data_IF_520213887849
#
_entry.id   IF_520213887849
#
_cell.length_a   1.000
_cell.length_b   1.000
_cell.length_c   1.000
_cell.angle_alpha   90.00
_cell.angle_beta   90.00
_cell.angle_gamma   90.00
#
_symmetry.space_group_name_H-M   'P 1'
#
loop_
_entity.id
_entity.type
_entity.pdbx_description
1 polymer ?
#
# COMPACT_ATOMS: atom_id res chain seq x y z
N UNK A 1 16.06 12.32 -6.43
CA UNK A 1 14.69 13.21 -5.89
C UNK A 1 13.51 12.53 -6.11
N UNK A 2 12.70 11.99 -7.10
CA UNK A 2 11.60 10.76 -6.66
C UNK A 2 11.37 10.16 -6.72
N UNK A 3 12.52 9.52 -6.03
CA UNK A 3 12.24 8.57 -5.39
C UNK A 3 11.70 8.61 -3.39
N UNK A 4 12.24 9.74 -2.74
CA UNK A 4 11.99 10.31 -1.65
C UNK A 4 10.58 10.68 -1.02
N UNK A 5 9.89 11.03 -2.64
CA UNK A 5 8.39 11.71 -2.59
C UNK A 5 7.29 10.84 -2.61
N UNK A 6 8.00 9.76 -3.10
CA UNK A 6 6.81 8.17 -3.34
C UNK A 6 6.15 7.92 -1.90
N UNK A 7 7.36 7.65 -1.47
CA UNK A 7 7.15 6.90 -0.01
C UNK A 7 6.07 8.00 0.97
N UNK A 8 6.14 9.16 1.21
CA UNK A 8 5.25 10.22 1.78
C UNK A 8 4.11 10.73 0.86
N UNK A 9 3.76 10.90 -0.57
CA UNK A 9 3.02 11.07 -1.58
C UNK A 9 1.52 10.26 -1.59
N UNK A 10 1.95 8.55 -1.62
CA UNK A 10 0.93 7.84 -1.61
C UNK A 10 0.24 7.71 -0.30
N UNK A 11 0.39 8.09 0.84
CA UNK A 11 -0.36 8.04 2.17
C UNK A 11 -1.34 9.34 2.01
N UNK A 12 -1.24 10.30 1.70
CA UNK A 12 -1.97 11.70 2.09
C UNK A 12 -3.19 12.14 1.00
N UNK A 13 -3.55 11.26 -0.01
CA UNK A 13 -4.33 11.68 -1.40
C UNK A 13 -5.51 11.89 -1.20
N UNK A 14 -6.45 11.81 -0.41
CA UNK A 14 -8.10 11.43 -0.12
C UNK A 14 -8.66 11.71 1.31
N UNK A 15 -7.96 11.89 1.92
CA UNK A 15 -8.99 11.74 3.47
C UNK A 15 -9.65 13.37 3.95
N UNK A 16 -8.49 13.96 3.18
CA UNK A 16 -8.79 15.76 3.91
C UNK A 16 -10.03 16.37 3.20
N UNK A 17 -11.17 16.66 3.12
CA UNK A 17 -12.37 17.83 3.28
C UNK A 17 -13.31 17.79 4.68
N UNK A 18 -12.63 18.50 5.16
CA UNK A 18 -14.17 19.60 5.75
C UNK A 18 -13.30 19.37 7.33
N UNK A 19 -12.67 20.71 7.62
CA UNK A 19 -12.89 21.31 9.43
C UNK A 19 -11.71 21.41 10.28
N UNK A 20 -11.36 22.76 10.17
CA UNK A 20 -10.39 23.25 11.26
C UNK A 20 -10.84 23.30 12.56
N UNK A 21 -10.44 21.75 13.18
CA UNK A 21 -10.72 22.01 14.67
C UNK A 21 -9.62 22.58 15.48
N UNK A 22 -9.70 23.41 16.36
CA UNK A 22 -8.54 23.85 17.20
C UNK A 22 -7.91 22.95 18.15
N UNK A 23 -6.64 23.42 18.55
CA UNK A 23 -5.30 22.98 18.97
C UNK A 23 -6.25 21.80 20.70
N UNK A 24 -6.81 20.77 20.45
CA UNK A 24 -7.14 20.37 21.25
C UNK A 24 -5.86 18.83 21.64
N UNK A 25 -5.13 18.54 22.38
CA UNK A 25 -4.61 17.95 22.61
C UNK A 25 -4.53 16.43 22.58
N UNK A 26 -4.51 15.20 21.95
CA UNK A 26 -5.31 14.23 21.61
C UNK A 26 -4.33 12.77 22.99
N UNK A 27 -5.42 12.45 24.18
CA UNK A 27 -5.18 11.74 24.83
C UNK A 27 -4.94 10.08 24.17
N UNK A 28 -3.99 9.98 23.69
CA UNK A 28 -3.47 8.18 23.40
C UNK A 28 -2.37 7.90 24.99
N UNK A 29 -3.31 7.12 25.82
CA UNK A 29 -1.77 7.11 26.90
C UNK A 29 -1.62 8.00 27.89
N UNK A 30 -0.67 7.80 28.73
CA UNK A 30 -0.27 8.74 29.96
C UNK A 30 0.87 9.56 29.59
N UNK A 31 0.91 9.71 27.93
CA UNK A 31 2.05 10.73 27.41
C UNK A 31 0.85 11.67 26.38
N UNK A 32 1.41 12.75 26.92
CA UNK A 32 0.64 13.95 26.28
C UNK A 32 1.42 14.61 24.70
N UNK A 33 0.89 13.67 23.82
CA UNK A 33 1.69 14.34 22.05
C UNK A 33 0.58 15.66 21.56
N UNK A 34 1.35 16.67 21.10
CA UNK A 34 0.84 17.75 20.03
C UNK A 34 1.59 17.49 18.86
N UNK A 35 0.82 17.42 18.00
CA UNK A 35 1.65 17.35 16.41
C UNK A 35 2.17 18.35 16.20
N UNK A 36 2.43 19.79 16.34
CA UNK A 36 3.03 21.01 16.31
C UNK A 36 5.04 20.37 16.67
N UNK A 37 4.40 19.78 18.30
CA UNK A 37 6.26 19.47 18.65
C UNK A 37 6.74 18.07 18.00
N UNK A 38 5.97 17.27 17.27
CA UNK A 38 6.36 15.89 16.59
C UNK A 38 7.29 16.64 15.00
N UNK A 39 6.52 18.07 14.86
CA UNK A 39 6.66 18.24 13.62
C UNK A 39 7.99 19.19 14.15
N UNK A 40 7.88 20.01 15.15
CA UNK A 40 9.28 20.81 15.62
C UNK A 40 10.37 19.99 15.62
N UNK A 41 10.25 18.53 16.48
CA UNK A 41 11.27 17.88 16.20
C UNK A 41 11.94 17.18 15.48
N UNK A 42 11.30 16.70 14.58
CA UNK A 42 11.64 16.50 12.63
C UNK A 42 12.21 17.20 11.88
N UNK A 43 11.68 18.39 12.35
CA UNK A 43 12.38 19.75 11.72
C UNK A 43 13.74 20.24 11.88
N UNK A 44 13.95 20.11 13.44
CA UNK A 44 15.32 20.07 13.69
C UNK A 44 15.94 19.07 13.88
N UNK A 45 15.68 17.92 12.90
CA UNK A 45 16.75 16.91 12.49
C UNK A 45 16.60 15.90 13.46
N UNK A 46 15.92 15.64 15.00
CA UNK A 46 15.97 14.78 15.65
C UNK A 46 14.92 13.51 15.40
N UNK A 47 15.35 12.68 15.54
CA UNK A 47 14.30 11.24 14.97
C UNK A 47 12.88 11.00 16.04
N UNK A 48 12.05 10.63 15.20
CA UNK A 48 10.82 10.10 15.88
C UNK A 48 10.78 8.69 16.53
N UNK A 49 9.93 8.80 17.37
CA UNK A 49 9.82 7.30 18.21
C UNK A 49 8.53 7.00 17.24
N UNK A 50 8.74 5.46 17.48
CA UNK A 50 7.36 4.83 17.60
C UNK A 50 5.61 5.19 17.90
N UNK A 51 5.90 5.76 18.95
CA UNK A 51 4.47 6.41 19.77
C UNK A 51 4.28 7.58 19.23
N UNK A 52 5.18 8.40 18.75
CA UNK A 52 4.66 9.55 18.30
C UNK A 52 4.46 9.70 16.73
N UNK A 53 4.99 8.56 15.95
CA UNK A 53 4.48 8.41 14.39
C UNK A 53 3.06 7.99 14.66
N UNK A 54 2.89 6.64 15.51
CA UNK A 54 1.73 6.31 15.78
C UNK A 54 0.67 7.25 15.99
N UNK A 55 0.40 8.11 17.03
CA UNK A 55 -0.37 9.09 17.52
C UNK A 55 -0.54 10.02 16.06
N UNK A 56 0.58 10.73 15.35
CA UNK A 56 0.37 11.31 14.01
C UNK A 56 -0.54 10.57 13.58
N UNK A 57 -0.12 9.42 12.68
CA UNK A 57 -0.90 9.01 11.83
C UNK A 57 -2.49 8.14 12.15
N UNK A 58 -2.48 8.11 13.22
CA UNK A 58 -3.56 7.73 14.00
C UNK A 58 -4.64 9.33 13.66
N UNK A 59 -4.47 10.52 14.26
CA UNK A 59 -4.47 11.79 14.09
C UNK A 59 -4.78 12.37 12.68
N UNK A 60 -4.03 11.41 11.98
CA UNK A 60 -4.71 11.61 9.91
C UNK A 60 -6.23 10.84 9.74
N UNK A 61 -6.10 10.11 10.25
CA UNK A 61 -7.02 8.84 10.23
C UNK A 61 -8.25 9.66 11.14
N UNK A 62 -8.54 10.02 11.91
CA UNK A 62 -9.57 10.83 13.00
C UNK A 62 -9.74 12.41 12.40
N UNK A 63 -9.24 12.49 11.56
CA UNK A 63 -9.19 13.98 10.84
C UNK A 63 -8.87 14.81 12.09
N UNK A 64 -8.02 14.75 12.96
CA UNK A 64 -7.82 16.05 14.10
C UNK A 64 -6.28 16.74 13.49
N UNK A 65 -5.64 15.83 12.89
CA UNK A 65 -4.43 16.63 12.25
C UNK A 65 -4.29 17.10 11.00
N UNK A 66 -4.97 18.51 10.83
CA UNK A 66 -5.08 19.27 9.62
C UNK A 66 -3.58 18.74 8.36
N UNK A 67 -4.24 18.87 6.86
CA UNK A 67 -3.48 19.47 5.88
C UNK A 67 -2.46 20.29 6.31
N UNK A 68 -2.09 21.18 6.72
CA UNK A 68 -1.16 22.17 6.71
C UNK A 68 0.22 21.61 7.83
N UNK A 69 -0.28 20.63 8.86
CA UNK A 69 0.33 19.87 9.51
C UNK A 69 0.76 18.67 9.17
N UNK A 70 0.18 17.83 7.97
CA UNK A 70 0.47 17.09 7.38
C UNK A 70 1.77 17.07 6.50
N UNK A 71 1.30 18.37 5.38
CA UNK A 71 2.44 19.31 4.53
C UNK A 71 3.78 19.33 5.19
N UNK A 72 3.93 19.90 6.58
CA UNK A 72 4.79 20.61 7.26
C UNK A 72 5.36 19.19 7.48
N UNK A 73 5.07 18.36 7.88
CA UNK A 73 6.33 16.70 8.65
C UNK A 73 6.19 16.67 7.40
N UNK A 74 5.41 16.04 6.26
CA UNK A 74 5.83 15.42 5.24
C UNK A 74 7.40 16.54 4.53
N UNK A 75 7.39 17.81 4.53
CA UNK A 75 8.11 18.73 3.99
C UNK A 75 9.57 18.72 5.04
N UNK A 76 9.05 18.37 6.59
CA UNK A 76 10.27 18.10 7.30
C UNK A 76 11.35 16.79 7.16
N UNK A 77 10.40 16.07 6.52
CA UNK A 77 10.85 14.44 6.55
C UNK A 77 11.70 14.42 4.84
N UNK A 78 10.86 15.12 4.13
CA UNK A 78 11.53 15.83 3.01
C UNK A 78 13.23 15.86 3.08
N UNK A 79 13.55 17.07 3.98
CA UNK A 79 14.64 18.06 4.49
C UNK A 79 15.80 16.36 5.09
N UNK A 80 15.32 16.14 6.13
CA UNK A 80 15.93 15.61 7.05
C UNK A 80 16.02 13.91 7.13
N UNK A 81 15.13 13.21 5.86
CA UNK A 81 15.24 11.95 5.76
C UNK A 81 14.38 11.86 7.34
N UNK A 82 14.19 9.80 7.23
CA UNK A 82 13.97 8.79 8.21
C UNK A 82 15.05 8.05 8.13
N UNK A 83 15.58 7.57 9.75
CA UNK A 83 15.95 6.52 9.84
C UNK A 83 15.29 5.33 9.35
N UNK A 84 16.01 3.92 9.36
CA UNK A 84 15.31 2.50 9.20
C UNK A 84 14.19 2.56 10.34
N UNK A 85 14.31 3.05 11.38
CA UNK A 85 13.32 2.82 12.33
C UNK A 85 12.18 3.54 12.28
N UNK A 86 12.12 4.69 12.18
CA UNK A 86 11.65 5.51 11.49
C UNK A 86 10.74 5.14 10.80
N UNK A 87 11.10 4.61 9.67
CA UNK A 87 10.43 4.06 8.43
C UNK A 87 9.55 2.51 8.44
N UNK A 88 10.04 2.01 9.56
CA UNK A 88 9.53 0.70 10.33
C UNK A 88 8.33 1.37 10.81
N UNK A 89 8.43 1.91 11.46
CA UNK A 89 7.55 2.62 12.09
C UNK A 89 6.18 2.99 11.68
N UNK A 90 6.21 4.19 10.81
CA UNK A 90 5.59 4.92 10.02
C UNK A 90 4.83 4.26 8.81
N UNK A 91 5.52 2.88 8.42
CA UNK A 91 4.91 1.60 7.71
C UNK A 91 4.14 0.57 7.94
N UNK A 92 4.15 0.28 9.40
CA UNK A 92 3.74 -0.11 10.43
C UNK A 92 2.27 0.74 11.35
N UNK A 93 2.40 1.61 11.16
CA UNK A 93 1.69 2.82 11.74
C UNK A 93 0.29 2.72 10.53
N UNK A 94 1.12 2.64 9.44
CA UNK A 94 0.16 3.20 8.59
C UNK A 94 -0.57 2.02 7.87
N UNK A 95 -0.07 0.89 8.07
CA UNK A 95 -0.67 -0.65 7.74
C UNK A 95 -2.25 -0.66 9.07
N UNK A 96 -1.83 -0.06 10.60
CA UNK A 96 -2.31 -0.56 11.54
C UNK A 96 -3.92 0.62 11.39
N UNK A 97 -3.86 1.34 10.96
CA UNK A 97 -4.40 2.53 10.67
C UNK A 97 -5.82 2.17 10.22
N UNK A 98 -5.96 1.25 9.28
CA UNK A 98 -7.05 0.87 8.48
C UNK A 98 -7.03 -0.47 8.71
N UNK A 99 -8.15 -1.46 7.91
CA UNK A 99 -8.20 -2.86 7.84
C UNK A 99 -7.05 -4.02 7.15
N UNK A 100 -6.58 -4.92 8.27
CA UNK A 100 -5.59 -5.41 7.71
C UNK A 100 -6.43 -6.66 7.33
N UNK A 101 -5.63 -7.45 6.20
CA UNK A 101 -6.95 -8.13 5.20
C UNK A 101 -6.01 -9.79 6.10
N UNK A 102 -6.76 -10.49 6.68
CA UNK A 102 -6.27 -11.90 6.54
C UNK A 102 -6.86 -12.70 5.95
N UNK A 103 -6.02 -13.22 5.26
CA UNK A 103 -6.39 -14.52 4.16
C UNK A 103 -6.04 -16.03 4.69
N UNK A 104 -5.81 -16.05 6.05
CA UNK A 104 -5.60 -17.59 6.35
C UNK A 104 -7.18 -18.40 6.58
N UNK A 105 -8.10 -17.66 7.04
CA UNK A 105 -9.31 -17.76 6.86
C UNK A 105 -9.53 -19.04 5.87
N UNK A 106 -9.71 -18.70 4.44
CA UNK A 106 -9.62 -19.25 3.61
C UNK A 106 -8.99 -20.21 2.85
N UNK A 107 -7.49 -20.70 3.46
CA UNK A 107 -7.02 -22.09 3.19
C UNK A 107 -6.40 -22.40 2.17
N UNK A 108 -6.14 -21.03 1.47
CA UNK A 108 -5.61 -21.22 0.23
C UNK A 108 -4.79 -22.61 0.04
N UNK A 109 -4.77 -23.10 -0.95
CA UNK A 109 -4.04 -23.73 -1.35
C UNK A 109 -2.59 -23.53 -2.62
N UNK A 110 -2.74 -22.39 -2.77
CA UNK A 110 -1.45 -21.78 -3.41
C UNK A 110 -0.56 -20.65 -3.03
N UNK A 111 0.06 -20.43 -3.09
CA UNK A 111 1.08 -18.57 -2.76
C UNK A 111 0.12 -17.58 -3.00
N UNK A 112 0.06 -16.86 -1.79
CA UNK A 112 -0.41 -15.67 -1.53
C UNK A 112 0.74 -14.67 -2.03
N UNK A 113 0.12 -14.15 -3.72
CA UNK A 113 1.74 -13.08 -4.05
C UNK A 113 1.08 -11.31 -4.55
N UNK A 114 1.82 -10.68 -4.06
CA UNK A 114 1.48 -9.59 -4.73
C UNK A 114 2.80 -8.35 -5.02
N UNK A 115 2.46 -7.70 -6.57
CA UNK A 115 3.73 -6.96 -7.23
C UNK A 115 3.28 -5.65 -6.98
N UNK A 116 4.34 -4.83 -6.63
CA UNK A 116 4.28 -3.36 -6.86
C UNK A 116 4.85 -2.73 -7.47
N UNK A 117 4.48 -1.76 -8.34
CA UNK A 117 5.80 -0.76 -9.11
C UNK A 117 5.67 0.62 -8.50
N UNK A 118 6.93 1.24 -8.73
CA UNK A 118 7.27 2.18 -7.52
C UNK A 118 6.40 3.30 -8.96
N UNK A 119 6.35 2.85 -10.22
CA UNK A 119 5.60 3.99 -10.60
C UNK A 119 6.32 4.41 -11.94
N UNK A 120 5.58 4.56 -13.47
CA UNK A 120 6.47 4.74 -14.26
C UNK A 120 5.38 5.31 -15.57
N UNK A 121 5.44 5.88 -16.56
CA UNK A 121 5.47 5.91 -18.02
C UNK A 121 5.19 4.63 -18.69
N UNK A 122 4.14 4.37 -18.87
CA UNK A 122 3.31 3.13 -19.68
C UNK A 122 3.28 1.78 -19.19
N UNK A 123 3.63 1.68 -17.40
CA UNK A 123 3.63 0.40 -16.89
C UNK A 123 1.97 -0.38 -16.90
N UNK A 124 2.30 -1.33 -17.59
CA UNK A 124 1.70 -2.16 -18.07
C UNK A 124 2.13 -3.84 -17.27
N UNK A 125 2.92 -3.75 -17.08
CA UNK A 125 3.42 -4.60 -16.37
C UNK A 125 2.34 -5.73 -15.35
N UNK A 126 1.81 -4.73 -14.45
CA UNK A 126 0.69 -5.16 -12.97
C UNK A 126 -0.59 -5.99 -13.65
N UNK A 127 -0.81 -5.47 -15.23
CA UNK A 127 -2.10 -6.11 -15.78
C UNK A 127 -2.06 -7.30 -16.51
N UNK A 128 -1.16 -7.64 -16.96
CA UNK A 128 -0.69 -8.85 -17.33
C UNK A 128 0.15 -9.57 -16.15
N UNK A 129 1.17 -9.52 -15.42
CA UNK A 129 1.69 -10.08 -14.63
C UNK A 129 0.59 -11.15 -13.61
N UNK A 130 -0.70 -10.24 -13.03
CA UNK A 130 -1.71 -10.63 -12.22
C UNK A 130 -2.21 -12.13 -12.53
N UNK A 131 -3.08 -11.92 -13.91
CA UNK A 131 -3.23 -13.13 -14.92
C UNK A 131 -2.49 -14.34 -15.01
N UNK A 132 -1.20 -13.78 -15.35
CA UNK A 132 -0.27 -14.99 -15.20
C UNK A 132 0.14 -15.84 -14.76
N UNK A 133 0.36 -15.12 -12.83
CA UNK A 133 0.12 -15.64 -11.56
C UNK A 133 -0.54 -16.34 -11.40
N UNK A 134 -1.93 -16.14 -11.14
CA UNK A 134 -3.39 -16.82 -11.29
C UNK A 134 -3.42 -18.31 -12.41
N UNK A 135 -3.23 -17.68 -13.18
CA UNK A 135 -3.07 -19.14 -14.17
C UNK A 135 -1.64 -20.45 -13.79
N UNK A 136 -0.67 -19.85 -13.24
CA UNK A 136 0.04 -20.77 -12.24
C UNK A 136 -0.39 -21.28 -11.03
N UNK A 137 -1.62 -20.57 -10.73
CA UNK A 137 -2.02 -21.23 -9.26
C UNK A 137 -1.75 -20.31 -8.00
N UNK A 138 -1.31 -19.47 -8.46
CA UNK A 138 -1.27 -18.63 -7.12
C UNK A 138 -2.55 -17.44 -7.27
N UNK A 139 -2.52 -16.88 -5.83
CA UNK A 139 -3.68 -15.88 -5.95
C UNK A 139 -3.21 -14.42 -5.91
N UNK A 140 -3.67 -13.58 -6.24
CA UNK A 140 -2.84 -12.25 -6.50
C UNK A 140 -3.76 -11.36 -5.56
N UNK A 141 -3.73 -10.77 -4.60
CA UNK A 141 -4.81 -9.96 -4.33
C UNK A 141 -4.22 -8.42 -4.10
N UNK A 142 -4.02 -8.41 -5.34
CA UNK A 142 -3.15 -6.47 -5.75
C UNK A 142 -3.98 -5.92 -5.38
N UNK A 143 -3.60 -4.69 -4.07
CA UNK A 143 -3.90 -3.49 -4.00
C UNK A 143 -3.22 -2.50 -4.85
N UNK A 144 -3.56 -1.73 -5.65
CA UNK A 144 -3.32 -0.38 -6.59
C UNK A 144 -3.74 0.60 -5.99
N UNK A 145 -2.83 1.50 -6.37
CA UNK A 145 -2.93 3.09 -6.29
C UNK A 145 -3.31 4.06 -7.89
N UNK A 146 -4.28 4.89 -7.73
CA UNK A 146 -4.12 6.17 -8.56
C UNK A 146 -3.27 6.35 -9.13
N UNK A 147 -2.97 6.98 -10.37
CA UNK A 147 -1.37 7.77 -10.83
C UNK A 147 -1.36 8.84 -10.35
N UNK A 148 0.04 8.65 -9.92
CA UNK A 148 0.57 10.30 -9.29
C UNK A 148 1.54 10.79 -9.96
N UNK A 149 1.06 11.88 -10.27
CA UNK A 149 1.54 13.22 -11.08
C UNK A 149 1.72 12.51 -12.33
N UNK A 150 2.38 12.63 -13.20
CA UNK A 150 2.60 12.37 -14.90
C UNK A 150 2.64 10.72 -15.02
N UNK A 151 2.79 9.92 -13.67
CA UNK A 151 2.70 8.45 -13.94
C UNK A 151 1.35 7.67 -13.48
N UNK A 152 0.74 7.24 -14.79
CA UNK A 152 -0.65 7.10 -14.98
C UNK A 152 -0.93 5.27 -14.00
N UNK A 153 -2.20 5.54 -13.56
CA UNK A 153 -1.83 4.09 -12.41
C UNK A 153 -2.93 3.03 -12.92
N UNK A 154 -2.90 2.12 -12.01
CA UNK A 154 -3.08 0.59 -12.72
C UNK A 154 -4.41 0.47 -12.23
N UNK A 155 -4.72 1.22 -11.27
CA UNK A 155 -6.36 1.75 -10.73
C UNK A 155 -7.17 2.46 -12.62
N UNK A 156 -6.74 3.18 -12.57
CA UNK A 156 -7.34 4.27 -13.43
C UNK A 156 -7.21 3.69 -15.22
N UNK A 157 -6.47 2.46 -15.31
CA UNK A 157 -6.52 1.49 -16.47
C UNK A 157 -7.19 0.70 -16.25
N UNK A 158 -7.61 0.28 -15.31
CA UNK A 158 -8.78 -1.10 -14.49
C UNK A 158 -10.60 -0.35 -15.00
N UNK A 159 -10.30 1.10 -14.42
CA UNK A 159 -11.12 2.11 -14.88
C UNK A 159 -11.90 2.35 -16.34
N UNK A 160 -10.98 1.93 -17.19
CA UNK A 160 -10.97 2.37 -18.55
C UNK A 160 -11.86 0.99 -18.75
N UNK A 161 -12.14 -0.04 -18.52
CA UNK A 161 -12.90 -0.71 -18.67
C UNK A 161 -14.40 -0.72 -18.40
N UNK A 162 -15.41 -0.87 -19.33
CA UNK A 162 -16.80 -0.11 -18.60
C UNK A 162 -17.35 -1.71 -18.09
N UNK A 163 -17.82 -0.63 -17.07
CA UNK A 163 -18.81 -1.72 -15.85
C UNK A 163 -17.57 -2.49 -14.78
N UNK A 164 -16.53 -2.50 -14.64
CA UNK A 164 -15.40 -2.40 -13.75
C UNK A 164 -15.28 -2.15 -12.54
N UNK A 165 -15.76 -2.21 -11.54
CA UNK A 165 -15.81 -1.68 -10.42
C UNK A 165 -13.92 -1.91 -9.51
N UNK A 166 -13.63 -0.43 -9.70
CA UNK A 166 -12.11 -0.02 -9.02
C UNK A 166 -12.28 -0.41 -7.60
N UNK A 167 -13.49 -0.08 -6.02
CA UNK A 167 -13.85 -0.30 -5.14
C UNK A 167 -14.63 -1.28 -4.44
N UNK A 168 -14.15 -2.78 -4.90
CA UNK A 168 -15.18 -3.86 -4.11
C UNK A 168 -14.94 -3.61 -2.87
N UNK A 169 -15.78 -4.11 -1.94
CA UNK A 169 -16.11 -4.14 -0.51
C UNK A 169 -15.35 -5.24 -0.16
N UNK A 170 -15.06 -5.88 0.70
CA UNK A 170 -13.78 -6.50 1.23
C UNK A 170 -14.22 -8.07 0.61
N UNK A 171 -15.82 -8.22 1.28
CA UNK A 171 -16.47 -9.56 0.67
C UNK A 171 -16.23 -9.97 -0.40
N UNK A 172 -16.70 -9.21 -1.75
CA UNK A 172 -16.57 -9.09 -3.41
C UNK A 172 -15.50 -8.95 -3.80
N UNK A 173 -14.60 -8.59 -2.63
CA UNK A 173 -12.65 -8.48 -3.29
C UNK A 173 -12.06 -10.16 -3.26
N UNK A 174 -12.76 -10.68 -1.94
CA UNK A 174 -11.91 -11.54 -1.53
C UNK A 174 -13.01 -13.08 -2.71
N UNK A 175 -14.62 -12.60 -2.78
CA UNK A 175 -14.75 -13.45 -3.85
C UNK A 175 -14.12 -13.62 -5.13
N UNK A 176 -14.39 -12.15 -5.94
CA UNK A 176 -13.08 -12.12 -6.91
C UNK A 176 -11.79 -12.65 -7.00
N UNK A 177 -10.74 -12.84 -5.82
CA UNK A 177 -9.35 -13.62 -5.67
C UNK A 177 -9.64 -15.05 -6.29
N UNK A 178 -10.53 -15.82 -5.32
CA UNK A 178 -11.11 -16.68 -5.32
C UNK A 178 -11.61 -17.50 -6.55
N UNK A 179 -12.56 -16.31 -7.26
CA UNK A 179 -13.19 -16.92 -8.95
C UNK A 179 -12.02 -16.77 -9.72
N UNK A 180 -11.17 -15.72 -9.84
CA UNK A 180 -10.08 -15.60 -10.24
C UNK A 180 -9.57 -17.47 -10.67
N UNK A 181 -8.86 -17.20 -8.96
CA UNK A 181 -7.84 -18.52 -9.03
C UNK A 181 -8.96 -19.89 -9.59
N UNK A 182 -9.83 -19.82 -9.14
CA UNK A 182 -10.78 -20.75 -9.99
C UNK A 182 -11.13 -21.29 -11.46
N UNK A 183 -11.03 -20.37 -11.98
CA UNK A 183 -11.21 -19.70 -13.66
C UNK A 183 -9.91 -20.03 -14.17
N UNK A 184 -8.66 -19.58 -13.36
CA UNK A 184 -7.21 -19.82 -13.94
C UNK A 184 -6.72 -21.28 -13.65
N UNK A 185 -7.20 -22.02 -12.59
CA UNK A 185 -6.99 -22.93 -11.77
C UNK A 185 -8.07 -24.38 -12.74
N UNK A 186 -8.87 -23.82 -13.45
CA UNK A 186 -9.19 -25.04 -14.49
C UNK A 186 -8.10 -26.04 -15.58
N UNK A 187 -8.25 -26.95 -15.52
CA UNK A 187 -7.00 -27.50 -16.57
C UNK A 187 -6.94 -26.85 -17.78
N UNK A 188 -6.73 -26.13 -18.24
CA UNK A 188 -6.62 -25.00 -19.44
C UNK A 188 -6.57 -26.31 -20.52
N UNK A 189 -7.44 -26.32 -21.35
CA UNK A 189 -7.48 -27.30 -22.56
C UNK A 189 -6.95 -26.24 -23.53
N UNK A 190 -5.48 -26.43 -23.37
CA UNK A 190 -4.36 -25.73 -24.75
C UNK A 190 -4.07 -27.09 -25.31
N UNK A 191 -4.52 -26.80 -26.99
CA UNK A 191 -4.23 -27.97 -27.82
C UNK A 191 -3.28 -28.17 -28.10
N UNK A 192 -1.75 -27.80 -27.45
CA UNK A 192 -0.07 -27.95 -27.59
C UNK A 192 0.09 -28.80 -26.28
N UNK A 193 0.85 -29.92 -26.45
CA UNK A 193 1.48 -30.34 -25.31
C UNK A 193 2.83 -29.32 -24.65
N UNK A 194 2.39 -28.44 -23.74
CA UNK A 194 3.59 -27.84 -22.97
C UNK A 194 4.09 -28.77 -21.76
N UNK A 195 5.23 -29.63 -22.59
CA UNK A 195 5.56 -30.49 -21.45
C UNK A 195 6.83 -30.09 -20.86
N UNK A 196 6.83 -28.90 -20.60
CA UNK A 196 8.24 -27.82 -20.24
C UNK A 196 7.82 -27.74 -19.04
N UNK A 197 6.82 -28.12 -18.09
CA UNK A 197 6.94 -27.30 -16.82
C UNK A 197 5.74 -28.48 -15.69
N UNK A 198 6.52 -29.59 -15.64
CA UNK A 198 6.50 -30.75 -14.73
C UNK A 198 7.94 -30.84 -13.94
N UNK A 199 7.85 -29.34 -12.51
CA UNK A 199 8.77 -30.19 -11.78
C UNK A 199 8.76 -28.93 -10.75
N UNK A 200 8.43 -29.23 -9.91
CA UNK A 200 8.13 -27.69 -8.71
C UNK A 200 9.64 -27.69 -8.20
N UNK A 201 10.36 -26.40 -8.76
CA UNK A 201 11.77 -25.63 -8.39
C UNK A 201 10.75 -24.64 -7.42
N UNK A 202 10.55 -24.74 -6.15
CA UNK A 202 10.53 -24.35 -4.94
C UNK A 202 11.63 -22.30 -5.29
N UNK A 203 11.54 -21.89 -6.00
CA UNK A 203 12.59 -20.77 -6.31
C UNK A 203 11.93 -19.85 -4.83
N UNK A 204 13.23 -20.21 -3.78
CA UNK A 204 13.22 -19.13 -2.79
C UNK A 204 13.92 -18.00 -3.58
N UNK A 205 12.96 -17.17 -3.78
CA UNK A 205 13.59 -15.62 -4.24
C UNK A 205 13.62 -14.95 -3.01
N UNK A 206 15.09 -14.89 -2.66
CA UNK A 206 15.49 -13.75 -1.16
C UNK A 206 15.82 -12.45 -2.22
N UNK A 207 15.25 -11.59 -1.85
CA UNK A 207 15.97 -10.43 -1.72
C UNK A 207 16.74 -9.63 -2.82
N UNK A 208 16.47 -8.54 -3.42
CA UNK A 208 17.47 -7.50 -4.33
C UNK A 208 16.67 -6.59 -5.50
N UNK A 209 17.12 -5.09 -5.41
CA UNK A 209 17.71 -4.44 -4.37
C UNK A 209 16.97 -3.09 -4.68
N UNK A 210 16.96 -2.47 -2.82
CA UNK A 210 16.92 -1.24 -3.31
C UNK A 210 18.15 -0.32 -4.05
N UNK A 211 17.92 0.27 -5.62
CA UNK A 211 18.82 1.97 -5.71
C UNK A 211 17.71 2.88 -5.78
#
# INVERSE_FOLDING_TARGET
>A
MHSRLKACCVAISESACGRLSSHIPVKQGDALFLAQEIIRKKRDGQPLSEEEIRFFINGIRDNVVSEGQIAALAMTIYFHDMSMPERVALTMAMRDSGTVLNWKSLNLNGPLVDKHSTGGVGDVTSLMLGPMVAACGGYVPMISGRGLGHTGGTLDKLEAIPGFDIFPDDNAFRKIIMLVWRLSAKPARWPLPISVFTRPAILRQQSILFH
#
